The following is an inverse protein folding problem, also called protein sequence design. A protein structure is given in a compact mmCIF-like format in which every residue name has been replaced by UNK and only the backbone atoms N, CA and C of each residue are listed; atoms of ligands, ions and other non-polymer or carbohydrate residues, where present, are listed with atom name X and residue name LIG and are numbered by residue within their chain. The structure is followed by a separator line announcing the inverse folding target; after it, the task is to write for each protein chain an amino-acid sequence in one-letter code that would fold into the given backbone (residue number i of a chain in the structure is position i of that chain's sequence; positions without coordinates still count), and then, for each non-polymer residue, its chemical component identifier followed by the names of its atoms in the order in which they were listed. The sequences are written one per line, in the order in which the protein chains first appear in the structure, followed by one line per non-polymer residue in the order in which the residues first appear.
data_IF_893267711874
#
_entry.id   IF_893267711874
#
_cell.length_a   1.000
_cell.length_b   1.000
_cell.length_c   1.000
_cell.angle_alpha   90.00
_cell.angle_beta   90.00
_cell.angle_gamma   90.00
#
_symmetry.space_group_name_H-M   'P 1'
#
loop_
_entity.id
_entity.type
_entity.pdbx_description
1 polymer ?
#
# COMPACT_ATOMS: atom_id res chain seq x y z
N UNK A 1 -11.74 -22.45 3.37
CA UNK A 1 -12.29 -20.93 2.92
C UNK A 1 -11.55 -19.75 3.24
N UNK A 2 -11.41 -18.90 3.05
CA UNK A 2 -10.47 -17.79 2.90
C UNK A 2 -11.07 -16.34 3.39
N UNK A 3 -10.94 -17.35 5.34
CA UNK A 3 -10.59 -16.24 6.17
C UNK A 3 -9.89 -15.03 6.36
N UNK A 4 -10.52 -13.75 6.55
CA UNK A 4 -9.52 -12.43 6.84
C UNK A 4 -9.10 -13.00 8.28
N UNK A 5 -7.87 -12.31 8.35
CA UNK A 5 -6.81 -12.22 9.79
C UNK A 5 -6.97 -11.30 10.20
N UNK A 6 -7.63 -10.80 11.54
CA UNK A 6 -7.89 -9.62 12.32
C UNK A 6 -6.30 -9.22 12.62
N UNK A 7 -6.13 -8.16 12.59
CA UNK A 7 -4.98 -7.04 13.05
C UNK A 7 -4.94 -6.65 14.10
N UNK A 8 -4.62 -6.70 15.31
CA UNK A 8 -4.44 -5.91 16.66
C UNK A 8 -3.45 -4.48 16.73
N UNK A 9 -2.15 -4.89 15.89
CA UNK A 9 -1.35 -3.98 15.53
C UNK A 9 -1.11 -3.77 14.70
N UNK A 10 -1.26 -2.45 13.62
CA UNK A 10 -1.22 -2.47 12.41
C UNK A 10 0.11 -2.15 11.75
N UNK A 11 1.00 -1.32 12.79
CA UNK A 11 2.31 -1.15 12.40
C UNK A 11 3.20 -2.13 12.93
N UNK A 12 2.93 -2.96 13.84
CA UNK A 12 3.51 -4.12 14.07
C UNK A 12 3.50 -5.56 13.05
N UNK A 13 2.43 -5.56 12.73
CA UNK A 13 2.00 -6.13 11.43
C UNK A 13 2.99 -5.75 10.31
N UNK A 14 3.01 -4.74 9.79
CA UNK A 14 3.40 -4.22 8.47
C UNK A 14 4.70 -4.41 8.98
N UNK A 15 5.68 -3.76 9.87
CA UNK A 15 6.91 -3.82 9.93
C UNK A 15 8.04 -5.17 8.98
N UNK A 16 9.23 -4.64 8.78
CA UNK A 16 10.05 -5.34 8.04
C UNK A 16 10.06 -5.39 6.50
N UNK A 17 10.20 -6.57 5.90
CA UNK A 17 10.21 -6.67 4.64
C UNK A 17 8.93 -7.66 3.99
N UNK A 18 9.06 -6.85 2.65
CA UNK A 18 7.53 -7.70 1.67
C UNK A 18 8.63 -8.05 0.61
N UNK A 19 8.00 -8.60 -0.35
CA UNK A 19 7.48 -9.29 -1.65
C UNK A 19 6.54 -8.96 -2.65
N UNK A 20 6.84 -7.53 -3.52
CA UNK A 20 5.78 -7.27 -3.47
C UNK A 20 5.49 -7.72 -5.09
N UNK A 21 4.23 -8.22 -5.61
CA UNK A 21 3.88 -8.53 -7.04
C UNK A 21 2.21 -8.20 -7.42
N UNK A 22 2.89 -6.94 -8.30
CA UNK A 22 1.29 -6.17 -8.72
C UNK A 22 0.74 -6.40 -10.09
N UNK A 23 -0.66 -6.55 -10.16
CA UNK A 23 -1.01 -6.24 -11.74
C UNK A 23 -1.76 -5.03 -12.22
N UNK A 24 -1.89 -4.86 -13.03
CA UNK A 24 -2.20 -3.30 -13.15
C UNK A 24 -2.83 -3.62 -14.93
N UNK A 25 -4.21 -3.10 -14.81
CA UNK A 25 -5.23 -3.20 -15.49
C UNK A 25 -5.54 -1.63 -16.36
N UNK A 26 -5.80 -1.38 -17.53
CA UNK A 26 -6.64 -0.52 -18.26
C UNK A 26 -7.24 -0.97 -18.43
N UNK A 27 -8.73 -0.95 -17.74
CA UNK A 27 -10.58 -1.57 -18.07
C UNK A 27 -10.69 -0.51 -19.46
N UNK A 28 -10.62 0.32 -19.60
CA UNK A 28 -10.83 1.35 -20.55
C UNK A 28 -10.06 0.95 -22.00
N UNK A 29 -8.66 0.45 -21.97
CA UNK A 29 -8.15 -0.30 -23.23
C UNK A 29 -7.58 -1.35 -23.06
N UNK A 30 -8.20 -2.15 -21.89
CA UNK A 30 -7.27 -3.50 -22.03
C UNK A 30 -5.81 -3.39 -21.70
N UNK A 31 -4.92 -2.65 -22.04
CA UNK A 31 -3.71 -2.82 -21.78
C UNK A 31 -3.45 -3.33 -20.19
N UNK A 32 -2.28 -4.08 -19.90
CA UNK A 32 -2.21 -4.67 -18.51
C UNK A 32 -0.68 -4.17 -18.33
N UNK A 33 -0.05 -4.41 -17.54
CA UNK A 33 1.17 -4.79 -16.82
C UNK A 33 1.53 -5.19 -15.39
N UNK A 34 2.88 -5.48 -15.27
CA UNK A 34 3.28 -5.98 -13.93
C UNK A 34 4.34 -5.00 -13.13
N UNK A 35 4.30 -4.71 -11.92
CA UNK A 35 5.79 -4.85 -11.01
C UNK A 35 6.10 -5.59 -10.27
N UNK A 36 7.01 -6.03 -9.87
CA UNK A 36 7.87 -7.06 -9.13
C UNK A 36 8.96 -6.40 -8.41
N UNK A 37 8.92 -6.69 -7.19
CA UNK A 37 9.69 -5.77 -6.43
C UNK A 37 9.59 -6.06 -5.07
N UNK A 38 10.34 -5.00 -4.32
CA UNK A 38 10.44 -5.42 -2.85
C UNK A 38 9.69 -3.99 -1.79
N UNK A 39 9.00 -3.93 -0.68
CA UNK A 39 8.77 -2.97 -0.10
C UNK A 39 9.48 -3.23 1.51
N UNK A 40 9.80 -2.31 2.05
CA UNK A 40 10.17 -2.33 3.55
C UNK A 40 9.21 -1.16 4.77
N UNK A 41 8.78 -1.51 5.52
CA UNK A 41 8.10 -0.82 6.80
C UNK A 41 8.76 -0.95 7.81
N UNK A 42 9.61 0.40 7.51
CA UNK A 42 10.50 0.73 8.69
C UNK A 42 10.72 1.72 9.58
N UNK A 43 11.20 2.17 10.79
CA UNK A 43 11.17 3.55 11.75
C UNK A 43 11.82 4.01 10.82
N UNK A 44 11.03 5.43 10.83
CA UNK A 44 11.95 6.86 10.20
C UNK A 44 13.41 6.93 10.76
N UNK A 45 14.12 7.35 9.51
CA UNK A 45 15.67 7.34 10.37
C UNK A 45 16.08 9.06 10.79
N UNK A 46 15.67 8.35 12.11
CA UNK A 46 15.97 9.90 13.10
C UNK A 46 16.53 9.58 13.80
N UNK A 47 17.90 11.04 13.27
CA UNK A 47 19.35 10.35 13.97
C UNK A 47 19.62 12.24 14.75
N UNK A 48 18.26 11.69 16.24
CA UNK A 48 18.34 12.66 17.42
C UNK A 48 16.85 12.51 17.75
N UNK A 49 16.65 13.07 19.13
CA UNK A 49 15.67 13.50 19.94
C UNK A 49 14.86 14.51 19.22
N UNK A 50 13.24 14.31 18.70
CA UNK A 50 13.03 15.00 18.71
C UNK A 50 12.41 15.01 16.80
N UNK A 51 13.37 14.62 15.65
CA UNK A 51 13.39 14.43 14.62
C UNK A 51 12.83 12.85 13.98
N UNK A 52 12.13 12.22 14.94
CA UNK A 52 12.02 11.14 14.38
C UNK A 52 10.08 11.18 14.57
N UNK A 53 9.28 11.15 13.91
CA UNK A 53 7.88 11.07 13.62
C UNK A 53 7.67 9.77 14.09
N UNK A 54 6.76 9.31 14.74
CA UNK A 54 5.97 7.95 15.38
C UNK A 54 5.56 7.08 13.73
N UNK A 55 5.76 5.63 13.79
CA UNK A 55 5.32 5.14 12.63
C UNK A 55 6.21 4.61 11.56
N UNK A 56 6.38 4.21 10.62
CA UNK A 56 6.97 3.35 9.75
C UNK A 56 7.01 4.29 8.17
N UNK A 57 8.05 4.51 7.69
CA UNK A 57 8.43 4.77 6.35
C UNK A 57 8.21 3.51 5.34
N UNK A 58 7.69 3.65 4.88
CA UNK A 58 6.86 2.73 3.47
C UNK A 58 8.02 2.93 2.32
N UNK A 59 9.08 2.05 2.34
CA UNK A 59 9.48 2.11 0.28
C UNK A 59 9.41 0.65 -0.25
N UNK A 60 9.16 1.20 -1.12
CA UNK A 60 8.42 0.29 -2.12
C UNK A 60 9.65 0.35 -3.23
N UNK A 61 10.10 -0.26 -3.95
CA UNK A 61 11.38 -0.35 -5.18
C UNK A 61 11.06 -1.52 -5.81
N UNK A 62 10.85 -1.78 -7.23
CA UNK A 62 11.39 -2.89 -8.01
C UNK A 62 10.90 -2.07 -10.00
N UNK A 63 10.74 -3.00 -10.70
CA UNK A 63 10.77 -2.99 -11.88
C UNK A 63 8.93 -3.24 -12.58
N UNK A 64 8.58 -2.30 -12.90
CA UNK A 64 7.61 -1.83 -13.75
C UNK A 64 7.24 -1.92 -15.33
N UNK A 65 6.61 -3.54 -16.18
CA UNK A 65 6.49 -3.16 -17.53
C UNK A 65 5.04 -2.57 -17.61
N UNK A 66 5.21 -2.04 -18.61
CA UNK A 66 4.17 -1.87 -19.42
C UNK A 66 4.59 -2.08 -21.10
N UNK A 67 3.20 -3.15 -21.56
CA UNK A 67 3.33 -2.63 -23.32
C UNK A 67 4.36 -3.02 -23.70
N UNK A 68 5.30 -3.55 -22.81
CA UNK A 68 6.64 -4.33 -23.41
C UNK A 68 8.04 -3.44 -23.25
N UNK A 69 7.80 -2.31 -22.57
CA UNK A 69 8.76 -1.22 -22.20
C UNK A 69 8.53 -1.88 -20.41
N UNK A 70 10.34 -2.53 -19.62
CA UNK A 70 10.50 -2.08 -18.14
C UNK A 70 11.29 -1.11 -18.09
N UNK A 71 11.14 -0.05 -16.75
CA UNK A 71 11.10 0.61 -16.12
C UNK A 71 12.05 0.36 -14.06
N UNK A 72 12.52 1.17 -13.62
CA UNK A 72 12.19 0.78 -12.44
C UNK A 72 11.07 1.89 -11.96
N UNK A 73 10.65 1.29 -10.70
CA UNK A 73 10.01 2.66 -10.36
C UNK A 73 10.30 2.33 -8.73
N UNK A 74 9.84 3.31 -7.83
CA UNK A 74 9.53 3.30 -6.94
C UNK A 74 8.92 4.59 -6.02
N UNK A 75 8.59 4.00 -4.82
CA UNK A 75 7.41 4.73 -4.46
C UNK A 75 7.28 4.89 -3.09
N UNK A 76 7.68 6.58 -1.99
CA UNK A 76 7.41 5.96 -0.62
C UNK A 76 6.47 6.62 -0.43
N UNK A 77 5.76 6.61 1.01
CA UNK A 77 4.55 6.73 2.16
C UNK A 77 4.96 6.44 3.46
N UNK A 78 4.02 7.32 4.22
CA UNK A 78 4.30 7.24 5.69
C UNK A 78 3.17 6.64 6.17
N UNK A 79 3.61 5.84 6.80
CA UNK A 79 2.27 5.20 7.82
C UNK A 79 2.20 5.32 9.66
N UNK A 80 1.64 6.18 9.51
CA UNK A 80 1.52 7.19 11.18
C UNK A 80 0.23 6.02 11.55
N UNK A 81 0.87 6.29 13.14
CA UNK A 81 -0.47 5.99 14.53
C UNK A 81 -1.85 6.58 13.84
N UNK A 82 -2.98 5.63 13.84
CA UNK A 82 -4.20 6.38 13.51
C UNK A 82 -5.59 6.59 14.76
N UNK A 83 -5.04 6.34 16.09
CA UNK A 83 -5.56 6.66 17.47
C UNK A 83 -5.95 5.41 17.70
N UNK A 84 -5.88 3.91 17.07
CA UNK A 84 -5.56 3.02 17.86
C UNK A 84 -5.11 1.89 17.25
N UNK A 85 -4.45 0.99 18.14
CA UNK A 85 -3.68 0.35 17.17
C UNK A 85 -3.80 -0.06 16.14
N UNK A 86 -4.85 -0.97 16.04
CA UNK A 86 -5.63 -1.34 14.77
C UNK A 86 -5.58 -0.53 13.24
N UNK A 87 -5.24 0.92 13.87
CA UNK A 87 -5.25 2.03 12.51
C UNK A 87 -4.02 2.75 12.45
N UNK A 88 -4.01 3.08 10.89
CA UNK A 88 -2.91 4.04 10.76
C UNK A 88 -3.41 5.15 9.88
N UNK A 89 -2.66 6.14 9.63
CA UNK A 89 -2.79 7.56 9.01
C UNK A 89 -1.99 7.36 7.87
N UNK A 90 -2.33 7.68 6.83
CA UNK A 90 -1.25 6.98 5.60
C UNK A 90 -1.01 8.42 4.90
N UNK A 91 -0.03 8.92 4.57
CA UNK A 91 0.42 10.12 3.68
C UNK A 91 1.40 9.79 3.18
N UNK A 92 1.45 10.47 2.24
CA UNK A 92 2.26 11.02 1.10
C UNK A 92 3.72 11.03 1.60
N UNK A 93 4.78 10.94 0.51
CA UNK A 93 6.33 11.66 1.45
C UNK A 93 6.40 12.48 1.76
N UNK A 94 5.67 13.54 1.51
CA UNK A 94 5.88 14.78 1.42
C UNK A 94 4.56 15.43 2.86
N UNK A 95 4.12 14.44 3.52
CA UNK A 95 2.88 14.59 4.65
C UNK A 95 1.75 14.81 4.31
N UNK A 96 1.35 15.07 3.05
CA UNK A 96 -0.04 15.18 2.68
C UNK A 96 -0.76 13.96 2.96
N UNK A 97 -2.07 14.11 3.22
CA UNK A 97 -3.20 12.97 3.45
C UNK A 97 -3.48 12.07 2.29
N UNK A 98 -3.29 10.93 2.38
CA UNK A 98 -3.79 9.82 1.83
C UNK A 98 -5.08 9.19 1.59
N UNK A 99 -4.53 8.16 3.23
CA UNK A 99 -6.24 7.82 3.53
C UNK A 99 -5.61 7.08 4.62
N UNK A 100 -6.78 6.58 5.26
CA UNK A 100 -6.93 6.14 6.64
C UNK A 100 -6.67 4.70 6.45
N UNK A 101 -6.41 3.79 7.71
CA UNK A 101 -6.50 2.37 7.41
C UNK A 101 -6.78 1.92 8.95
N UNK A 102 -7.50 0.77 8.69
CA UNK A 102 -7.85 0.16 10.02
C UNK A 102 -8.62 -1.48 9.70
N UNK A 103 -7.24 -1.92 9.90
CA UNK A 103 -7.02 -3.56 9.97
C UNK A 103 -7.64 -4.57 11.02
N UNK A 104 -8.91 -4.26 11.93
CA UNK A 104 -9.34 -4.61 13.06
C UNK A 104 -9.60 -5.74 12.44
N UNK A 105 -10.63 -6.32 11.77
CA UNK A 105 -11.45 -7.40 11.33
C UNK A 105 -10.35 -8.21 9.75
N UNK A 106 -9.34 -7.36 9.55
CA UNK A 106 -8.67 -7.75 8.59
C UNK A 106 -8.72 -7.73 6.81
N UNK A 107 -9.79 -6.83 6.59
CA UNK A 107 -10.32 -6.14 6.10
C UNK A 107 -10.52 -4.57 6.04
N UNK A 108 -10.15 -3.62 4.89
CA UNK A 108 -10.76 -2.49 5.14
C UNK A 108 -10.81 -2.00 3.91
N UNK A 109 -11.51 -0.96 3.35
CA UNK A 109 -11.74 -0.05 2.10
C UNK A 109 -11.86 1.44 2.53
N UNK A 110 -10.77 1.60 1.63
CA UNK A 110 -9.93 3.22 1.67
C UNK A 110 -10.68 4.05 0.79
N UNK A 111 -10.60 5.24 0.71
CA UNK A 111 -11.33 6.21 -0.36
C UNK A 111 -10.32 7.27 -0.36
N UNK A 112 -9.96 7.98 -1.23
CA UNK A 112 -9.03 9.25 -1.87
C UNK A 112 -9.59 9.65 -2.98
N UNK A 113 -10.25 10.93 -2.66
CA UNK A 113 -11.36 11.65 -3.79
C UNK A 113 -10.19 12.66 -4.23
N UNK A 114 -9.48 12.77 -5.43
CA UNK A 114 -8.34 13.27 -5.81
C UNK A 114 -8.71 14.42 -7.23
N UNK A 115 -9.12 15.50 -6.93
CA UNK A 115 -10.28 16.04 -8.17
C UNK A 115 -11.34 15.46 -8.90
N UNK A 116 -11.08 15.44 -10.28
CA UNK A 116 -12.02 14.00 -11.02
C UNK A 116 -11.85 12.97 -10.83
N UNK A 117 -10.79 12.03 -10.46
CA UNK A 117 -10.66 10.85 -9.90
C UNK A 117 -10.74 10.19 -8.41
N UNK A 118 -11.48 9.47 -8.55
CA UNK A 118 -11.30 8.54 -7.64
C UNK A 118 -10.67 7.29 -6.88
N UNK A 119 -10.37 7.28 -6.00
CA UNK A 119 -8.94 6.05 -5.74
C UNK A 119 -9.77 5.60 -4.86
N UNK A 120 -10.31 4.19 -4.88
CA UNK A 120 -10.84 2.67 -3.75
C UNK A 120 -10.14 2.23 -3.46
N UNK A 121 -9.65 1.87 -2.29
CA UNK A 121 -9.02 0.39 -1.88
C UNK A 121 -8.92 0.12 -1.04
N UNK A 122 -9.11 -1.71 -1.21
CA UNK A 122 -9.26 -2.49 -0.76
C UNK A 122 -8.39 -3.25 -0.21
N UNK A 123 -8.05 -3.92 1.25
CA UNK A 123 -7.04 -4.08 1.62
C UNK A 123 -7.22 -5.37 2.71
N UNK A 124 -6.66 -6.27 1.96
CA UNK A 124 -7.23 -7.80 2.75
C UNK A 124 -6.08 -8.95 3.42
N UNK A 125 -5.94 -8.68 4.99
CA UNK A 125 -4.56 -9.67 5.47
C UNK A 125 -5.39 -11.25 5.64
N UNK A 126 -4.34 -12.22 5.03
CA UNK A 126 -5.06 -13.32 4.91
C UNK A 126 -3.71 -14.35 5.98
N UNK A 127 -3.36 -14.07 6.14
CA UNK A 127 -2.67 -14.55 6.92
C UNK A 127 -1.09 -13.72 7.75
N UNK A 128 -0.19 -14.06 8.67
CA UNK A 128 0.93 -13.24 9.32
C UNK A 128 1.82 -12.90 8.30
N UNK A 129 1.76 -13.47 7.16
CA UNK A 129 2.93 -13.26 6.04
C UNK A 129 2.41 -13.13 4.65
N UNK A 130 1.09 -13.14 4.52
CA UNK A 130 0.24 -12.03 3.53
C UNK A 130 -0.43 -11.53 3.45
N UNK A 131 -0.62 -10.53 2.46
CA UNK A 131 -1.87 -9.40 2.41
C UNK A 131 -1.98 -9.11 1.21
N UNK A 132 -3.02 -8.77 0.53
CA UNK A 132 -3.45 -8.33 -0.73
C UNK A 132 -4.26 -6.56 -0.21
N UNK A 133 -3.79 -5.23 -1.76
CA UNK A 133 -4.39 -4.52 -1.92
C UNK A 133 -5.20 -4.33 -3.59
N UNK A 134 -6.32 -4.21 -3.70
CA UNK A 134 -6.96 -3.69 -4.80
C UNK A 134 -7.33 -2.49 -4.87
N UNK A 135 -6.78 -1.12 -5.78
CA UNK A 135 -7.04 -0.19 -5.61
C UNK A 135 -7.62 -0.20 -7.25
N UNK A 136 -8.91 0.59 -7.37
CA UNK A 136 -9.07 1.24 -8.63
C UNK A 136 -9.45 2.84 -8.36
N UNK A 137 -9.00 2.95 -9.43
CA UNK A 137 -8.44 3.98 -10.03
C UNK A 137 -9.21 5.03 -10.80
N UNK A 138 -10.37 5.47 -10.80
CA UNK A 138 -11.59 5.81 -11.54
C UNK A 138 -11.45 7.90 -12.05
N UNK A 139 -11.60 7.75 -13.18
CA UNK A 139 -12.19 9.28 -13.55
C UNK A 139 -12.31 9.91 -14.91
N UNK A 140 -12.42 10.79 -15.20
CA UNK A 140 -12.76 11.24 -16.79
C UNK A 140 -12.15 10.28 -18.01
N UNK A 141 -10.64 10.43 -17.53
CA UNK A 141 -9.44 9.33 -18.51
C UNK A 141 -8.68 8.53 -18.19
N UNK A 142 -9.45 7.88 -16.76
CA UNK A 142 -9.11 6.69 -16.45
C UNK A 142 -9.89 5.17 -15.59
N UNK A 143 -9.27 4.60 -15.30
CA UNK A 143 -10.00 3.17 -15.00
C UNK A 143 -9.37 2.44 -15.37
N UNK A 144 -8.36 2.37 -14.17
CA UNK A 144 -7.29 1.21 -13.97
C UNK A 144 -7.55 0.25 -12.36
N UNK A 145 -7.10 -1.01 -12.35
CA UNK A 145 -7.53 -1.98 -11.39
C UNK A 145 -5.95 -1.90 -10.99
N UNK A 146 -5.55 -2.16 -9.83
CA UNK A 146 -4.12 -2.20 -9.40
C UNK A 146 -4.50 -3.42 -8.09
N UNK A 147 -3.93 -4.96 -8.38
CA UNK A 147 -3.70 -6.16 -7.38
C UNK A 147 -2.43 -5.80 -6.53
N UNK A 148 -2.22 -6.20 -6.11
CA UNK A 148 -0.73 -6.08 -5.18
C UNK A 148 -0.82 -7.48 -4.13
N UNK A 149 -0.35 -8.36 -4.20
CA UNK A 149 0.09 -9.29 -3.30
C UNK A 149 1.50 -8.98 -2.51
N UNK A 150 1.50 -9.10 -1.27
CA UNK A 150 2.32 -8.84 -0.40
C UNK A 150 2.65 -10.33 0.36
N UNK A 151 4.07 -10.78 0.36
CA UNK A 151 4.47 -12.01 0.31
C UNK A 151 5.59 -11.78 1.67
N UNK A 152 5.74 -12.05 3.29
CA UNK A 152 6.85 -11.66 4.03
C UNK A 152 7.88 -12.24 2.83
N UNK A 153 9.00 -11.36 3.30
CA UNK A 153 10.70 -11.93 2.46
C UNK A 153 11.45 -11.21 4.08
N UNK A 154 11.80 -12.26 4.44
CA UNK A 154 12.71 -12.08 5.98
C UNK A 154 14.88 -11.86 5.18
#
# INVERSE_FOLDING_TARGET
MAGFRPVDDVLAYLAGGWRVRRSVRDLASGAAGTFEGTTSFEPPDGDGPGSAWEGLLHHESGLFEWQGVTRPAERTLRFLPGGGASRADVRFADGRPFHDLDLATGRYVADHPCAADLYRGEFTVFDADRWRTVWRVGGPAKDLVLTTDYTRSW
#
